data_IF_241277991044
#
_entry.id   IF_241277991044
#
_cell.length_a   1.000
_cell.length_b   1.000
_cell.length_c   1.000
_cell.angle_alpha   90.00
_cell.angle_beta   90.00
_cell.angle_gamma   90.00
#
_symmetry.space_group_name_H-M   'P 1'
#
loop_
_entity.id
_entity.type
_entity.pdbx_description
1 polymer ?
#
# COMPACT_ATOMS: atom_id res chain seq x y z
N UNK A 1 1.58 3.76 15.40
CA UNK A 1 0.83 4.54 16.82
C UNK A 1 -0.44 4.07 16.96
N UNK A 2 -0.90 4.55 18.34
CA UNK A 2 -2.61 4.43 18.17
C UNK A 2 -3.31 5.76 18.74
N UNK A 3 -4.51 5.94 18.40
CA UNK A 3 -5.25 7.03 18.39
C UNK A 3 -6.51 6.80 18.86
N UNK A 4 -6.95 7.36 20.47
CA UNK A 4 -8.49 6.74 20.96
C UNK A 4 -9.41 7.43 19.77
N UNK A 5 -10.42 6.65 19.89
CA UNK A 5 -11.50 7.49 18.55
C UNK A 5 -12.34 8.58 19.18
N UNK A 6 -12.36 8.95 20.04
CA UNK A 6 -12.23 10.34 20.35
C UNK A 6 -11.07 11.69 19.79
N UNK A 7 -10.37 10.97 19.60
CA UNK A 7 -8.76 11.55 19.13
C UNK A 7 -7.47 11.49 20.30
N UNK A 8 -6.71 12.84 19.82
CA UNK A 8 -6.16 12.62 20.61
C UNK A 8 -4.90 12.78 20.73
N UNK A 9 -3.48 12.83 21.79
CA UNK A 9 -2.22 12.13 21.90
C UNK A 9 -1.99 10.84 21.60
N UNK A 10 -1.37 10.80 20.49
CA UNK A 10 -1.17 9.79 19.52
C UNK A 10 -0.21 8.52 20.77
N UNK A 11 -0.24 7.54 21.09
CA UNK A 11 0.72 6.84 21.85
C UNK A 11 1.20 5.64 20.69
N UNK A 12 2.67 5.87 21.10
CA UNK A 12 3.88 4.66 20.17
C UNK A 12 3.66 3.45 20.35
N UNK A 13 3.27 2.30 19.46
CA UNK A 13 3.06 0.74 20.23
C UNK A 13 4.67 0.47 19.80
N UNK A 14 5.40 0.52 18.78
CA UNK A 14 6.62 0.07 18.05
C UNK A 14 7.60 1.18 17.29
N UNK A 15 9.18 1.01 18.08
CA UNK A 15 9.69 1.59 16.81
C UNK A 15 10.66 0.96 16.49
N UNK A 16 10.82 0.24 16.63
CA UNK A 16 11.95 -1.28 16.52
C UNK A 16 11.54 -2.64 16.48
N UNK A 17 11.72 -3.64 15.43
CA UNK A 17 11.34 -5.10 15.42
C UNK A 17 12.75 -5.83 15.64
N UNK A 18 13.43 -6.51 16.00
CA UNK A 18 14.45 -7.57 16.29
C UNK A 18 15.80 -6.85 15.93
N UNK A 19 15.48 -5.49 17.49
CA UNK A 19 16.37 -4.73 17.42
C UNK A 19 17.06 -3.92 16.32
N UNK A 20 16.46 -3.70 15.08
CA UNK A 20 15.84 -2.97 13.89
C UNK A 20 15.26 -1.94 14.17
N UNK A 21 15.48 -0.53 13.92
CA UNK A 21 14.78 0.39 14.04
C UNK A 21 13.56 0.62 12.63
N UNK A 22 12.45 0.89 12.90
CA UNK A 22 11.13 1.27 11.86
C UNK A 22 11.58 2.72 11.28
N UNK A 23 12.33 3.11 10.03
CA UNK A 23 12.68 4.13 9.49
C UNK A 23 11.34 4.82 8.53
N UNK A 24 10.83 4.25 7.75
CA UNK A 24 9.84 4.62 6.71
C UNK A 24 8.77 3.68 6.68
N UNK A 25 7.99 3.43 7.74
CA UNK A 25 6.51 3.00 8.20
C UNK A 25 5.66 3.70 7.22
N UNK A 26 4.60 2.85 6.24
CA UNK A 26 3.99 3.13 5.21
C UNK A 26 2.89 3.14 5.25
N UNK A 27 2.68 1.45 4.73
CA UNK A 27 0.96 0.96 4.48
C UNK A 27 0.63 0.43 5.93
N UNK A 28 -0.42 0.42 6.42
CA UNK A 28 -1.06 -0.07 7.96
C UNK A 28 -2.56 -0.56 7.07
N UNK A 29 -3.15 -2.05 8.17
CA UNK A 29 -3.98 -2.66 7.93
C UNK A 29 -4.83 -3.17 9.03
N UNK A 30 -5.63 -3.46 9.45
CA UNK A 30 -6.30 -4.31 10.75
C UNK A 30 -6.74 -5.31 10.62
N UNK A 31 -6.62 -6.89 10.64
CA UNK A 31 -7.33 -7.77 10.35
C UNK A 31 -8.90 -7.34 11.89
N UNK A 32 -10.14 -7.05 11.14
CA UNK A 32 -11.30 -7.03 11.82
C UNK A 32 -11.78 -8.04 12.87
N UNK A 33 -11.43 -8.81 12.53
CA UNK A 33 -11.79 -10.47 13.78
C UNK A 33 -10.30 -10.39 14.81
N UNK A 34 -9.12 -10.28 14.21
CA UNK A 34 -8.52 -10.77 15.01
C UNK A 34 -7.98 -9.51 16.51
N UNK A 35 -7.94 -8.11 15.21
CA UNK A 35 -7.37 -7.47 15.84
C UNK A 35 -6.01 -7.09 15.51
N UNK A 36 -5.49 -8.06 14.65
CA UNK A 36 -3.77 -8.02 14.60
C UNK A 36 -3.62 -6.53 13.08
N UNK A 37 -2.32 -6.18 13.63
CA UNK A 37 -1.82 -5.25 13.39
C UNK A 37 -1.14 -5.53 11.66
N UNK A 38 -1.21 -4.94 10.45
CA UNK A 38 -0.34 -5.46 9.35
C UNK A 38 0.44 -4.06 9.05
N UNK A 39 1.72 -4.19 8.87
CA UNK A 39 2.30 -3.15 8.37
C UNK A 39 3.40 -3.03 7.84
N UNK A 40 3.61 -1.83 6.99
CA UNK A 40 4.98 -2.08 6.06
C UNK A 40 5.97 -0.73 6.72
N UNK A 41 7.49 -1.54 6.63
CA UNK A 41 8.41 -0.79 6.93
C UNK A 41 9.18 -0.58 5.38
N UNK A 42 9.17 0.44 4.78
CA UNK A 42 9.28 0.55 2.88
C UNK A 42 11.11 0.44 2.81
N UNK A 43 11.63 0.59 3.86
CA UNK A 43 13.37 1.06 3.72
C UNK A 43 13.98 0.90 5.37
N UNK A 44 14.95 -0.17 5.40
CA UNK A 44 15.88 -0.23 6.69
C UNK A 44 16.89 0.94 6.07
N UNK A 45 17.38 1.71 5.26
CA UNK A 45 18.19 2.43 4.86
C UNK A 45 17.92 3.63 4.51
N UNK A 46 16.69 4.00 4.47
CA UNK A 46 16.30 5.44 4.02
C UNK A 46 14.95 5.95 4.79
N UNK A 47 15.06 7.49 5.17
CA UNK A 47 13.43 7.59 6.02
C UNK A 47 12.61 7.99 4.90
N UNK A 48 11.76 8.53 5.38
CA UNK A 48 10.20 8.55 4.56
C UNK A 48 10.88 10.46 3.59
N UNK A 49 11.32 10.91 4.06
CA UNK A 49 12.06 11.95 2.95
C UNK A 49 12.98 11.99 2.14
N UNK A 50 13.50 10.81 2.37
CA UNK A 50 14.44 10.20 0.77
C UNK A 50 13.88 9.08 0.52
N UNK A 51 12.26 8.98 0.18
CA UNK A 51 11.66 7.86 -0.80
C UNK A 51 12.12 8.01 -2.41
N UNK A 52 12.35 8.91 -2.69
CA UNK A 52 13.34 8.80 -4.09
C UNK A 52 14.66 7.66 -4.00
N UNK A 53 15.63 8.02 -2.89
CA UNK A 53 16.52 7.31 -3.33
C UNK A 53 16.18 5.39 -2.90
N UNK A 54 15.25 4.70 -2.40
CA UNK A 54 14.72 4.16 -2.68
C UNK A 54 14.26 3.21 -3.98
N UNK A 55 13.79 3.69 -4.85
CA UNK A 55 13.56 3.93 -5.82
C UNK A 55 15.06 4.21 -6.51
N UNK A 56 15.38 4.80 -6.64
CA UNK A 56 16.72 4.98 -7.64
C UNK A 56 17.55 4.23 -7.10
N UNK A 57 17.94 3.55 -5.60
CA UNK A 57 19.40 2.46 -5.33
C UNK A 57 18.37 1.34 -5.92
N UNK A 58 17.10 0.66 -6.06
CA UNK A 58 16.61 -0.34 -6.21
C UNK A 58 16.75 -1.00 -4.84
N UNK A 59 16.30 -0.31 -3.64
CA UNK A 59 16.72 -0.85 -2.25
C UNK A 59 15.35 -1.93 -2.08
N UNK A 60 16.10 -2.80 -1.36
CA UNK A 60 15.27 -4.46 -1.48
C UNK A 60 15.05 -4.47 0.82
N UNK A 61 15.90 -3.99 0.95
CA UNK A 61 15.76 -3.88 2.58
C UNK A 61 14.49 -4.01 3.28
N UNK A 62 13.20 -3.58 2.66
CA UNK A 62 11.79 -3.20 3.06
C UNK A 62 11.65 -4.48 3.93
N UNK A 63 10.29 -4.16 4.81
CA UNK A 63 9.66 -5.51 5.63
C UNK A 63 8.15 -5.54 5.75
N UNK A 64 7.54 -6.43 5.68
CA UNK A 64 6.21 -6.65 6.19
C UNK A 64 6.56 -7.17 7.43
N UNK A 65 5.47 -6.57 8.22
CA UNK A 65 5.34 -6.80 9.82
C UNK A 65 4.01 -7.19 10.08
N UNK A 66 3.93 -8.18 11.36
CA UNK A 66 2.31 -7.93 11.91
C UNK A 66 3.07 -7.88 13.52
N UNK A 67 1.70 -6.73 14.35
CA UNK A 67 1.86 -6.16 15.77
C UNK A 67 0.42 -6.77 16.15
N UNK A 68 1.21 -7.35 17.56
CA UNK A 68 -0.42 -8.00 18.27
C UNK A 68 -0.36 -7.25 18.99
N UNK A 69 -1.50 -6.02 19.03
CA UNK A 69 -1.96 -5.70 19.97
C UNK A 69 -2.60 -6.32 21.36
N UNK A 70 -2.65 -7.47 21.58
CA UNK A 70 -2.79 -8.54 22.90
C UNK A 70 -1.74 -8.62 23.41
N UNK A 71 -0.72 -8.87 22.90
CA UNK A 71 0.62 -9.16 23.64
C UNK A 71 1.89 -8.27 23.59
N UNK A 72 1.35 -6.66 22.39
CA UNK A 72 2.40 -6.08 22.37
C UNK A 72 3.44 -6.16 21.80
N UNK A 73 3.51 -7.38 21.03
CA UNK A 73 4.70 -7.54 19.83
C UNK A 73 4.38 -7.42 18.59
N UNK A 74 6.02 -7.47 18.00
CA UNK A 74 5.94 -7.03 16.87
C UNK A 74 6.85 -8.05 16.32
N UNK A 75 6.50 -8.71 15.20
CA UNK A 75 6.96 -9.41 14.32
C UNK A 75 7.53 -9.14 13.15
N UNK A 76 8.88 -9.45 12.34
CA UNK A 76 8.90 -9.42 10.76
C UNK A 76 8.29 -11.06 10.28
N UNK A 77 7.34 -10.69 9.42
CA UNK A 77 6.69 -11.59 8.77
C UNK A 77 7.38 -12.20 7.22
N UNK A 78 8.07 -10.70 6.91
CA UNK A 78 8.92 -11.27 5.31
C UNK A 78 9.92 -10.30 5.06
N UNK A 79 11.12 -10.21 5.13
CA UNK A 79 12.27 -9.38 4.95
C UNK A 79 12.23 -9.18 3.56
N UNK A 80 13.46 -8.32 3.03
CA UNK A 80 14.34 -8.10 2.26
C UNK A 80 12.95 -7.79 1.00
N UNK A 81 11.83 -6.89 0.81
CA UNK A 81 11.23 -6.75 0.25
C UNK A 81 11.30 -4.99 -0.72
N UNK A 82 11.29 -5.51 -2.03
CA UNK A 82 11.54 -4.01 -2.55
C UNK A 82 10.35 -2.59 -2.58
N UNK A 83 10.64 -2.11 -1.65
CA UNK A 83 9.98 -0.87 -1.91
C UNK A 83 8.45 -1.43 -1.43
N UNK A 84 8.27 -1.80 -0.08
CA UNK A 84 7.06 -2.24 0.29
C UNK A 84 5.79 -1.08 0.94
N UNK A 85 4.88 -0.19 -0.03
CA UNK A 85 4.59 0.70 0.44
C UNK A 85 3.10 0.41 0.71
N UNK A 86 2.47 0.45 0.22
CA UNK A 86 1.09 0.03 0.97
C UNK A 86 0.71 -1.45 0.72
N UNK A 87 -0.34 -2.18 1.95
CA UNK A 87 -0.78 -2.84 1.80
C UNK A 87 -2.62 -3.26 2.69
N UNK A 88 -3.11 -3.98 1.68
CA UNK A 88 -4.33 -4.55 2.10
C UNK A 88 -4.63 -6.10 2.83
N UNK A 89 -5.24 -6.27 3.22
CA UNK A 89 -5.88 -7.51 4.27
C UNK A 89 -7.33 -7.79 2.86
N UNK A 90 -7.00 -9.37 2.65
CA UNK A 90 -8.20 -9.75 1.71
C UNK A 90 -9.17 -9.91 2.39
N UNK A 91 -10.32 -10.11 1.45
CA UNK A 91 -11.81 -10.00 1.94
C UNK A 91 -12.10 -11.55 3.22
N UNK A 92 -11.40 -12.52 2.30
CA UNK A 92 -11.98 -13.40 3.54
C UNK A 92 -10.48 -13.65 4.58
N UNK A 93 -9.45 -12.87 4.14
CA UNK A 93 -8.87 -13.00 5.93
C UNK A 93 -7.87 -14.03 5.36
N UNK A 94 -7.55 -14.13 4.22
CA UNK A 94 -6.42 -15.78 3.92
C UNK A 94 -4.96 -15.20 3.62
N UNK A 95 -4.98 -13.76 3.37
CA UNK A 95 -3.69 -12.96 2.21
C UNK A 95 -3.71 -11.37 2.64
N UNK A 96 -2.33 -11.03 2.53
CA UNK A 96 -2.03 -10.08 2.48
C UNK A 96 -1.81 -9.19 1.14
N UNK A 97 -2.37 -8.55 0.80
CA UNK A 97 -1.93 -7.96 -0.94
C UNK A 97 -0.65 -6.31 -0.76
N UNK A 98 0.80 -6.48 -1.21
CA UNK A 98 1.13 -5.13 -0.76
C UNK A 98 1.62 -4.87 -2.31
N UNK A 99 1.93 -3.31 -2.10
CA UNK A 99 2.21 -2.68 -3.29
C UNK A 99 3.64 -2.62 -2.93
N UNK A 100 4.25 -2.84 -4.36
CA UNK A 100 5.79 -3.60 -4.30
C UNK A 100 6.05 -2.17 -5.58
N UNK A 101 6.72 -0.72 -4.71
CA UNK A 101 6.73 -0.08 -5.96
C UNK A 101 7.57 0.29 -6.64
N UNK A 102 9.08 0.15 -6.60
CA UNK A 102 10.27 0.30 -7.50
C UNK A 102 9.70 -1.14 -8.65
N UNK A 103 9.11 -2.18 -8.41
CA UNK A 103 9.10 -3.08 -9.54
C UNK A 103 7.75 -3.02 -10.40
N UNK A 104 7.66 -2.10 -9.32
CA UNK A 104 5.88 -1.98 -9.85
C UNK A 104 5.03 -3.11 -10.25
N UNK A 105 4.65 -3.50 -9.03
CA UNK A 105 3.58 -4.78 -8.57
C UNK A 105 3.16 -4.85 -7.69
N UNK A 106 2.11 -5.63 -7.66
CA UNK A 106 1.61 -6.36 -6.49
C UNK A 106 1.83 -7.63 -6.04
N UNK A 107 2.36 -7.78 -4.88
CA UNK A 107 2.45 -9.03 -4.51
C UNK A 107 1.66 -9.73 -2.97
N UNK A 108 1.09 -10.84 -3.10
CA UNK A 108 0.35 -11.82 -1.98
C UNK A 108 1.25 -12.58 -1.55
N UNK A 109 1.10 -11.87 -0.10
CA UNK A 109 1.50 -13.16 0.77
C UNK A 109 0.56 -13.86 1.88
N UNK A 110 0.76 -14.94 1.64
CA UNK A 110 -0.70 -15.73 2.59
C UNK A 110 -0.16 -15.89 3.76
N UNK A 111 -1.45 -15.58 4.51
CA UNK A 111 -1.50 -15.34 5.93
C UNK A 111 -1.82 -16.95 6.67
N UNK A 112 -3.01 -17.28 5.83
CA UNK A 112 -3.31 -18.55 6.65
C UNK A 112 -3.35 -19.65 5.09
N UNK A 113 -3.25 -21.14 5.72
CA UNK A 113 -3.70 -22.01 4.56
C UNK A 113 -2.35 -22.68 4.26
N UNK A 114 -2.03 -23.77 3.41
CA UNK A 114 -1.02 -24.45 3.14
C UNK A 114 -0.11 -23.54 2.33
N UNK A 115 -0.24 -22.54 1.91
CA UNK A 115 1.07 -21.72 1.66
C UNK A 115 1.27 -20.51 2.56
N UNK A 116 0.27 -20.39 4.00
CA UNK A 116 1.01 -19.34 5.20
C UNK A 116 2.47 -19.25 5.19
N UNK A 117 3.15 -18.42 5.28
CA UNK A 117 4.43 -17.72 5.52
C UNK A 117 5.25 -17.40 3.79
N UNK A 118 4.26 -17.56 2.80
CA UNK A 118 4.92 -17.26 1.54
C UNK A 118 4.23 -16.22 0.53
N UNK A 119 5.48 -15.52 0.03
CA UNK A 119 4.85 -14.36 -0.97
C UNK A 119 4.85 -14.86 -2.53
N UNK A 120 4.06 -14.36 -3.34
CA UNK A 120 4.04 -14.41 -4.92
C UNK A 120 3.74 -13.39 -5.41
N UNK A 121 3.96 -13.56 -6.69
CA UNK A 121 3.32 -12.26 -7.72
C UNK A 121 1.99 -12.26 -7.78
N UNK A 122 1.09 -10.91 -7.90
CA UNK A 122 -0.26 -11.22 -7.56
C UNK A 122 -0.61 -10.35 -8.89
N UNK A 123 0.17 -9.12 -9.22
CA UNK A 123 -0.20 -8.69 -10.60
C UNK A 123 1.00 -7.64 -11.13
N UNK A 124 1.20 -7.46 -12.37
CA UNK A 124 1.85 -6.83 -12.83
C UNK A 124 1.18 -5.45 -13.59
N UNK A 125 1.82 -4.23 -12.95
CA UNK A 125 1.15 -3.16 -12.91
C UNK A 125 2.03 -2.24 -14.31
N UNK A 126 1.34 -1.67 -14.76
CA UNK A 126 1.82 -0.33 -15.73
C UNK A 126 2.50 0.52 -14.81
N UNK A 127 2.50 0.78 -13.92
CA UNK A 127 3.47 2.54 -12.91
C UNK A 127 3.44 1.92 -11.66
N UNK A 128 3.87 2.89 -11.02
CA UNK A 128 4.30 2.63 -9.63
C UNK A 128 3.72 3.02 -8.69
N UNK A 129 2.99 1.57 -7.94
CA UNK A 129 1.70 1.65 -7.08
C UNK A 129 2.17 1.79 -5.68
N UNK A 130 1.37 3.32 -5.42
CA UNK A 130 1.50 3.43 -3.78
C UNK A 130 -0.01 2.54 -2.93
N UNK A 131 -0.75 3.32 -2.07
CA UNK A 131 -1.55 2.21 -1.53
C UNK A 131 -2.57 2.00 -2.12
N UNK A 132 -2.89 0.42 -1.33
CA UNK A 132 -3.60 -0.37 -2.20
C UNK A 132 -4.59 -0.57 -1.54
N UNK A 133 -6.78 -0.63 -1.68
CA UNK A 133 -7.43 -0.77 -0.86
C UNK A 133 -8.27 -1.89 -1.43
N UNK A 134 -9.11 -2.62 -0.80
CA UNK A 134 -10.35 -3.33 -1.10
C UNK A 134 -11.29 -2.76 -1.70
N UNK A 135 -11.48 -3.14 -3.19
CA UNK A 135 -12.87 -2.76 -3.42
C UNK A 135 -14.46 -3.27 -3.08
N UNK A 136 -14.20 -3.93 -1.85
CA UNK A 136 -15.40 -4.73 -1.39
C UNK A 136 -16.66 -5.31 -2.48
N UNK A 137 -15.59 -5.32 -3.53
CA UNK A 137 -16.72 -6.78 -4.57
C UNK A 137 -15.53 -7.65 -4.38
N UNK A 138 -14.22 -8.31 -4.20
CA UNK A 138 -13.31 -9.11 -3.66
C UNK A 138 -11.81 -8.41 -4.88
N UNK A 139 -11.85 -7.42 -5.51
CA UNK A 139 -10.65 -6.73 -6.02
C UNK A 139 -10.41 -5.74 -4.92
N UNK A 140 -9.66 -4.74 -6.00
CA UNK A 140 -8.89 -3.82 -4.81
C UNK A 140 -8.51 -2.99 -5.95
N UNK A 141 -8.63 -1.84 -5.60
CA UNK A 141 -7.97 -0.28 -5.97
C UNK A 141 -6.61 0.03 -5.81
N UNK A 142 -6.10 0.49 -6.53
CA UNK A 142 -4.64 0.72 -6.64
C UNK A 142 -4.55 2.56 -6.79
N UNK A 143 -3.88 2.94 -5.98
CA UNK A 143 -3.25 4.02 -6.49
C UNK A 143 -1.82 4.13 -7.33
N UNK A 144 -1.78 5.00 -8.41
CA UNK A 144 -0.68 5.05 -9.33
C UNK A 144 -0.21 6.63 -9.20
N UNK A 145 1.25 6.42 -8.80
CA UNK A 145 2.15 7.72 -8.97
C UNK A 145 2.56 8.25 -10.27
N UNK A 146 2.81 7.40 -11.12
CA UNK A 146 2.85 7.54 -12.54
C UNK A 146 3.17 6.49 -13.83
N UNK A 147 3.07 6.39 -14.55
CA UNK A 147 2.97 5.32 -15.36
C UNK A 147 5.13 4.96 -15.55
N UNK A 148 5.30 3.82 -15.75
CA UNK A 148 6.60 3.03 -16.33
C UNK A 148 7.66 4.02 -17.31
N UNK A 149 6.73 4.17 -18.58
CA UNK A 149 7.20 4.76 -19.74
C UNK A 149 6.41 6.15 -19.91
N UNK A 150 6.24 6.94 -18.62
CA UNK A 150 5.91 8.15 -18.32
C UNK A 150 6.91 8.82 -19.27
N UNK A 151 6.85 10.30 -20.22
CA UNK A 151 7.62 11.13 -21.11
C UNK A 151 7.31 12.37 -20.49
N UNK A 152 8.13 12.79 -20.01
CA UNK A 152 7.78 14.65 -19.57
C UNK A 152 7.36 15.10 -21.10
N UNK A 153 7.23 15.17 -22.11
CA UNK A 153 6.38 15.64 -23.20
C UNK A 153 5.35 15.27 -23.49
N UNK A 154 4.05 15.35 -23.91
CA UNK A 154 2.93 14.74 -24.73
C UNK A 154 1.78 15.19 -23.36
N UNK A 155 0.57 14.47 -24.46
CA UNK A 155 -0.54 15.08 -23.44
C UNK A 155 -0.66 14.68 -21.92
N UNK A 156 -1.64 15.89 -21.55
CA UNK A 156 -1.74 15.83 -19.76
C UNK A 156 -2.40 14.78 -19.23
N UNK A 157 -1.95 13.26 -19.19
CA UNK A 157 -2.94 12.87 -18.84
C UNK A 157 -1.70 11.64 -18.40
N UNK A 158 -1.88 10.60 -17.03
CA UNK A 158 -1.78 9.98 -16.67
C UNK A 158 -2.47 9.12 -16.55
N UNK A 159 -2.43 7.62 -15.93
CA UNK A 159 -3.07 6.76 -14.84
C UNK A 159 -2.73 7.11 -13.54
N UNK A 160 -4.44 7.10 -13.07
CA UNK A 160 -4.01 7.78 -11.58
C UNK A 160 -4.31 6.53 -10.78
N UNK A 161 -5.60 5.53 -11.20
CA UNK A 161 -5.71 4.53 -10.26
C UNK A 161 -6.05 3.44 -11.08
N UNK A 162 -5.63 2.21 -10.76
CA UNK A 162 -6.30 0.85 -11.25
C UNK A 162 -7.19 0.31 -10.42
N UNK A 163 -8.38 -0.41 -10.86
CA UNK A 163 -9.06 -1.26 -10.15
C UNK A 163 -8.95 -3.04 -10.88
N UNK A 164 -8.35 -3.67 -10.04
CA UNK A 164 -7.76 -5.06 -10.28
C UNK A 164 -8.40 -5.91 -9.66
N UNK A 165 -8.91 -7.11 -10.01
CA UNK A 165 -9.82 -8.51 -9.80
C UNK A 165 -9.06 -8.77 -8.89
N UNK A 166 -10.11 -10.11 -8.39
CA UNK A 166 -9.27 -11.49 -7.18
C UNK A 166 -8.31 -12.29 -8.16
N UNK A 167 -8.08 -12.39 -9.29
CA UNK A 167 -7.26 -12.60 -10.16
C UNK A 167 -6.15 -12.01 -10.45
N UNK A 168 -5.97 -11.11 -10.17
CA UNK A 168 -4.65 -9.74 -10.19
C UNK A 168 -4.83 -9.22 -12.11
N UNK A 169 -6.13 -9.46 -12.10
CA UNK A 169 -6.20 -8.60 -13.34
C UNK A 169 -6.88 -7.16 -13.15
N UNK A 170 -6.39 -6.00 -14.15
CA UNK A 170 -6.82 -4.75 -14.28
C UNK A 170 -8.32 -5.24 -15.28
N UNK A 171 -9.19 -4.55 -14.19
CA UNK A 171 -10.69 -4.59 -14.86
C UNK A 171 -10.95 -2.75 -15.21
N UNK A 172 -10.29 -2.05 -14.87
CA UNK A 172 -10.57 -0.58 -14.52
C UNK A 172 -9.28 0.63 -14.91
N UNK A 173 -9.08 1.31 -15.51
CA UNK A 173 -8.21 2.29 -15.76
C UNK A 173 -9.20 3.47 -15.59
N UNK A 174 -8.50 4.02 -14.74
CA UNK A 174 -8.36 5.72 -14.53
C UNK A 174 -7.88 6.40 -14.26
N UNK A 175 -7.65 7.51 -16.03
CA UNK A 175 -6.57 8.22 -15.90
C UNK A 175 -7.48 9.97 -15.56
N UNK A 176 -6.16 10.60 -15.79
CA UNK A 176 -6.27 12.31 -15.10
C UNK A 176 -4.83 13.15 -15.14
N UNK A 177 -5.35 14.35 -14.95
CA UNK A 177 -3.79 15.22 -15.44
C UNK A 177 -2.47 14.57 -15.14
N UNK A 178 -1.67 15.04 -15.25
CA UNK A 178 -0.36 14.98 -14.37
C UNK A 178 0.04 15.41 -13.60
N UNK A 179 -0.47 16.61 -13.15
CA UNK A 179 -0.56 17.29 -11.94
C UNK A 179 -1.39 16.82 -10.44
N UNK A 180 -1.80 15.64 -10.80
CA UNK A 180 -2.70 14.99 -10.08
C UNK A 180 -1.69 13.44 -9.83
N UNK A 181 -1.16 13.21 -8.78
CA UNK A 181 -0.23 11.78 -8.05
C UNK A 181 -1.35 11.48 -7.06
N UNK A 182 -1.87 10.79 -6.87
CA UNK A 182 -2.51 10.14 -6.25
C UNK A 182 -1.62 9.21 -5.64
N UNK A 183 -1.86 9.10 -4.03
CA UNK A 183 -1.08 7.82 -3.08
C UNK A 183 -2.02 7.19 -2.44
N UNK A 184 -3.51 7.72 -2.41
CA UNK A 184 -4.43 6.71 -1.62
C UNK A 184 -5.80 6.72 -2.78
N UNK A 185 -6.52 6.21 -2.97
CA UNK A 185 -7.91 5.75 -3.11
C UNK A 185 -8.64 4.93 -2.66
N UNK A 186 -9.91 5.46 -2.57
CA UNK A 186 -11.05 4.25 -1.94
C UNK A 186 -12.07 5.02 -2.08
N UNK A 187 -13.06 3.25 -2.88
CA UNK A 187 -14.68 3.48 -3.12
C UNK A 187 -15.33 3.54 -2.10
N UNK A 188 -16.24 4.43 -1.88
CA UNK A 188 -17.20 5.05 -0.56
C UNK A 188 -18.42 4.89 -1.40
N UNK A 189 -19.67 4.75 -0.27
CA UNK A 189 -20.69 4.78 -1.07
C UNK A 189 -21.42 5.67 -2.02
N UNK A 190 -22.43 4.92 -2.72
CA UNK A 190 -22.67 5.70 -3.99
C UNK A 190 -21.41 5.75 -5.01
N UNK A 191 -20.82 4.54 -5.47
CA UNK A 191 -19.43 4.62 -6.68
C UNK A 191 -18.57 5.77 -6.72
N UNK A 192 -18.77 6.68 -5.07
CA UNK A 192 -17.72 8.08 -5.20
C UNK A 192 -16.28 7.21 -4.85
N UNK A 193 -15.29 7.32 -5.60
CA UNK A 193 -13.92 7.62 -5.27
C UNK A 193 -13.37 8.49 -4.19
N UNK A 194 -12.36 8.49 -3.27
CA UNK A 194 -11.82 9.44 -2.95
C UNK A 194 -10.57 9.31 -2.71
N UNK A 195 -9.56 10.27 -3.49
CA UNK A 195 -8.32 10.60 -3.57
C UNK A 195 -7.27 11.05 -2.60
N UNK A 196 -6.33 10.67 -2.37
CA UNK A 196 -6.04 10.99 -1.20
C UNK A 196 -3.95 11.73 -2.31
N UNK A 197 -3.58 12.80 -2.18
CA UNK A 197 -2.57 13.35 -2.61
C UNK A 197 -1.23 13.65 -1.52
N UNK A 198 0.03 13.84 -1.69
CA UNK A 198 1.01 14.11 -0.69
C UNK A 198 0.99 15.42 -1.45
N UNK A 199 0.73 15.55 -3.07
CA UNK A 199 1.13 17.11 -3.72
C UNK A 199 -0.11 18.25 -3.74
N UNK A 200 -1.56 17.27 -3.89
CA UNK A 200 -2.78 18.67 -3.23
C UNK A 200 -2.52 18.65 -2.32
N UNK A 201 -3.46 20.24 -1.83
CA UNK A 201 -4.04 20.56 -0.64
C UNK A 201 -5.34 20.87 -0.12
N UNK A 202 -6.31 19.44 -1.12
CA UNK A 202 -7.45 19.26 -1.18
C UNK A 202 -7.44 17.51 -1.35
N UNK A 203 -8.44 17.29 -0.67
CA UNK A 203 -8.75 16.04 -1.22
C UNK A 203 -9.75 16.11 -2.41
N UNK A 204 -9.39 14.88 -3.83
CA UNK A 204 -10.06 14.96 -4.91
C UNK A 204 -11.10 13.84 -4.31
N UNK A 205 -12.51 14.13 -5.26
CA UNK A 205 -13.54 13.29 -5.23
C UNK A 205 -14.25 13.00 -6.64
N UNK A 206 -14.35 11.91 -6.86
CA UNK A 206 -14.37 11.44 -8.07
C UNK A 206 -15.82 10.86 -8.23
N UNK A 207 -17.05 11.11 -8.89
CA UNK A 207 -18.47 9.76 -8.81
C UNK A 207 -18.44 9.11 -10.48
N UNK A 208 -18.03 7.85 -10.28
CA UNK A 208 -18.75 6.90 -11.34
C UNK A 208 -19.50 7.48 -12.00
N UNK A 209 -19.76 7.86 -13.44
CA UNK A 209 -21.04 7.43 -14.10
C UNK A 209 -21.34 5.71 -14.22
#
# INVERSE_FOLDING_TARGET
>A
MRVAPGGGEATVLVTEVDGVPLRFTNGVDIDQVTGEVYFTDSSRNYNRSQHEMVTRTGDSTGRLLRYDPRTGKAVVLQADVTYPNGLAISADRTHLIISSTGPCKLLRYWIKGSKAGTMELFADLPGYPDNVRPDKKGGYWVALHREKAELPFGVDSHLLALRIDADGKIIEEMRGPKGVRPTEVVERKGGRLFMGSVELHYVSVVTRK
#
